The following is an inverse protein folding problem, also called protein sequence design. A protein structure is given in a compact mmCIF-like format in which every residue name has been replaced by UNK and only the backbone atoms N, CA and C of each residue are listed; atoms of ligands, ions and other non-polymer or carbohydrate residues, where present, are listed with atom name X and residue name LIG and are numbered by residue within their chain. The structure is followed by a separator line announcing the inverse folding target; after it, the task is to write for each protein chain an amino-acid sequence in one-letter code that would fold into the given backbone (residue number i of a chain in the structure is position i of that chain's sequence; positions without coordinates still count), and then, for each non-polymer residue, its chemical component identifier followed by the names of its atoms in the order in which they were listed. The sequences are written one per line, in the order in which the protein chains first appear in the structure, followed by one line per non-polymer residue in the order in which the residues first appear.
data_IF_992405587939
#
_entry.id   IF_992405587939
#
_cell.length_a   1.000
_cell.length_b   1.000
_cell.length_c   1.000
_cell.angle_alpha   90.00
_cell.angle_beta   90.00
_cell.angle_gamma   90.00
#
_symmetry.space_group_name_H-M   'P 1'
#
loop_
_entity.id
_entity.type
_entity.pdbx_description
1 polymer ?
#
# COMPACT_ATOMS: atom_id res chain seq x y z
N UNK A 1 15.21 -36.13 -22.12
CA UNK A 1 14.38 -35.34 -22.14
C UNK A 1 13.71 -34.28 -21.91
N UNK A 2 13.50 -33.13 -22.40
CA UNK A 2 13.47 -31.85 -22.04
C UNK A 2 12.29 -31.48 -21.15
N UNK A 3 12.46 -30.94 -19.95
CA UNK A 3 10.94 -30.55 -19.65
C UNK A 3 10.22 -29.65 -20.01
N UNK A 4 9.21 -29.28 -20.73
CA UNK A 4 8.86 -28.28 -21.18
C UNK A 4 7.91 -27.85 -20.24
N UNK A 5 8.08 -26.60 -19.59
CA UNK A 5 6.72 -26.27 -18.41
C UNK A 5 5.89 -25.92 -19.33
N UNK A 6 4.43 -26.52 -19.34
CA UNK A 6 2.96 -26.10 -20.52
C UNK A 6 2.98 -24.48 -20.42
N UNK A 7 2.64 -24.12 -21.01
CA UNK A 7 2.76 -22.20 -21.56
C UNK A 7 1.27 -22.09 -21.07
N UNK A 8 0.94 -21.93 -19.90
CA UNK A 8 -0.43 -21.71 -19.60
C UNK A 8 -0.90 -20.82 -18.23
N UNK A 9 0.45 -19.94 -17.69
CA UNK A 9 0.01 -18.79 -16.53
C UNK A 9 1.23 -17.75 -17.31
N UNK A 10 0.49 -17.12 -18.21
CA UNK A 10 1.11 -15.36 -17.99
C UNK A 10 1.07 -14.72 -16.82
N UNK A 11 1.99 -15.52 -15.68
CA UNK A 11 3.00 -14.67 -14.54
C UNK A 11 2.35 -13.54 -15.36
N UNK A 12 1.71 -12.10 -14.78
CA UNK A 12 1.89 -10.86 -15.13
C UNK A 12 3.04 -10.69 -15.62
N UNK A 13 3.75 -10.34 -16.83
CA UNK A 13 5.22 -10.02 -16.74
C UNK A 13 5.51 -8.45 -16.11
N UNK A 14 6.67 -8.83 -15.03
CA UNK A 14 6.68 -7.53 -14.38
C UNK A 14 6.95 -6.58 -15.44
N UNK A 15 6.44 -5.82 -15.42
CA UNK A 15 6.43 -4.42 -16.42
C UNK A 15 7.69 -3.82 -15.89
N UNK A 16 8.77 -3.66 -16.66
CA UNK A 16 9.98 -3.20 -16.68
C UNK A 16 9.99 -1.74 -16.40
N UNK A 17 9.00 -1.20 -16.86
CA UNK A 17 8.50 0.21 -16.37
C UNK A 17 7.31 0.11 -14.90
N UNK A 18 7.87 0.69 -13.73
CA UNK A 18 6.63 0.28 -12.88
C UNK A 18 6.83 1.41 -11.86
N UNK A 19 5.76 1.81 -10.76
CA UNK A 19 5.90 2.89 -9.78
C UNK A 19 5.41 2.32 -8.23
N UNK A 20 5.93 3.14 -7.22
CA UNK A 20 5.15 2.54 -5.71
C UNK A 20 3.67 2.93 -5.22
N UNK A 21 2.81 3.47 -6.20
CA UNK A 21 1.35 3.94 -5.69
C UNK A 21 1.14 5.05 -5.93
N UNK A 22 1.61 5.98 -4.99
CA UNK A 22 1.26 7.44 -4.64
C UNK A 22 1.22 8.02 -5.93
N UNK A 23 0.45 9.11 -6.17
CA UNK A 23 1.39 10.59 -7.44
C UNK A 23 1.15 11.45 -6.65
N UNK A 24 1.42 12.76 -7.06
CA UNK A 24 1.37 14.17 -6.55
C UNK A 24 -0.02 14.45 -6.31
N UNK A 25 -0.50 14.64 -5.16
CA UNK A 25 -2.26 14.72 -5.41
C UNK A 25 -2.83 16.09 -5.71
N UNK A 26 -3.46 16.30 -7.17
CA UNK A 26 -4.14 17.55 -7.52
C UNK A 26 -4.36 18.45 -6.39
N UNK A 27 -4.73 19.81 -6.75
CA UNK A 27 -4.87 20.58 -6.32
C UNK A 27 -6.74 20.67 -5.92
N UNK A 28 -7.57 20.03 -6.92
CA UNK A 28 -8.43 19.79 -6.46
C UNK A 28 -8.82 19.06 -5.58
N UNK A 29 -8.17 17.66 -5.12
CA UNK A 29 -8.07 17.09 -4.12
C UNK A 29 -8.08 17.37 -2.65
N UNK A 30 -6.86 18.75 -2.69
CA UNK A 30 -6.64 19.24 -1.68
C UNK A 30 -7.46 20.15 -1.40
N UNK A 31 -8.14 21.17 -2.47
CA UNK A 31 -9.39 21.96 -1.96
C UNK A 31 -10.79 21.23 -1.62
N UNK A 32 -11.12 19.67 -2.19
CA UNK A 32 -12.09 19.59 -1.71
C UNK A 32 -11.99 18.99 -0.25
N UNK A 33 -10.86 18.87 0.08
CA UNK A 33 -10.64 17.60 1.51
C UNK A 33 -10.41 18.73 2.29
N UNK A 34 -9.89 19.98 2.11
CA UNK A 34 -10.24 21.44 3.12
C UNK A 34 -12.10 21.66 3.11
N UNK A 35 -12.50 21.71 1.92
CA UNK A 35 -13.81 21.79 1.90
C UNK A 35 -14.92 21.10 2.91
N UNK A 36 -14.40 19.53 2.88
CA UNK A 36 -14.93 18.46 3.47
C UNK A 36 -15.12 18.76 4.95
N UNK A 37 -13.72 18.63 5.45
CA UNK A 37 -13.47 19.27 6.67
C UNK A 37 -13.92 20.24 7.10
N UNK A 38 -14.29 21.58 6.15
CA UNK A 38 -15.13 22.58 6.66
C UNK A 38 -16.22 22.71 7.17
N UNK A 39 -17.03 21.47 6.33
CA UNK A 39 -18.50 21.29 5.72
C UNK A 39 -19.14 21.75 4.84
N UNK A 40 -18.18 22.39 3.77
CA UNK A 40 -18.93 23.16 3.05
C UNK A 40 -19.31 22.14 1.49
N UNK A 41 -18.71 20.85 1.93
CA UNK A 41 -18.56 19.75 1.03
C UNK A 41 -19.43 18.56 1.69
N UNK A 42 -20.01 17.93 0.98
CA UNK A 42 -20.40 16.54 2.12
C UNK A 42 -19.35 15.51 1.37
N UNK A 43 -20.08 14.16 1.79
CA UNK A 43 -18.95 12.85 1.90
C UNK A 43 -19.25 12.69 0.35
N UNK A 44 -20.46 12.81 0.07
CA UNK A 44 -20.64 11.90 -1.77
C UNK A 44 -19.75 12.91 -2.60
N UNK A 45 -20.08 14.68 -2.63
CA UNK A 45 -19.05 15.49 -3.24
C UNK A 45 -17.87 15.54 -3.48
N UNK A 46 -17.35 15.32 -2.14
CA UNK A 46 -16.00 14.92 -2.04
C UNK A 46 -15.49 13.74 -2.72
N UNK A 47 -15.84 12.21 -2.44
CA UNK A 47 -15.82 11.40 -2.88
C UNK A 47 -15.78 11.61 -4.97
N UNK A 48 -16.62 12.15 -4.91
CA UNK A 48 -16.78 12.63 -6.64
C UNK A 48 -15.39 13.15 -7.32
N UNK A 49 -15.23 14.20 -6.32
CA UNK A 49 -13.92 14.88 -6.68
C UNK A 49 -12.63 13.80 -6.75
N UNK A 50 -12.75 13.09 -5.99
CA UNK A 50 -11.32 11.98 -5.60
C UNK A 50 -11.32 11.50 -6.85
N UNK A 51 -12.70 10.90 -7.47
CA UNK A 51 -13.27 10.07 -8.71
C UNK A 51 -12.74 10.34 -10.02
N UNK A 52 -12.97 12.02 -10.12
CA UNK A 52 -12.74 12.32 -11.44
C UNK A 52 -10.81 12.67 -11.37
N UNK A 53 -10.62 12.60 -10.35
CA UNK A 53 -9.01 12.70 -10.17
C UNK A 53 -8.02 11.58 -11.00
N UNK A 54 -8.44 10.54 -9.87
CA UNK A 54 -8.69 9.07 -10.59
C UNK A 54 -8.64 8.85 -11.61
N UNK A 55 -9.63 9.05 -12.04
CA UNK A 55 -9.72 8.56 -13.55
C UNK A 55 -8.84 9.62 -14.55
N UNK A 56 -8.81 10.94 -14.29
CA UNK A 56 -7.80 11.67 -15.11
C UNK A 56 -6.21 10.88 -15.10
N UNK A 57 -5.96 10.37 -13.75
CA UNK A 57 -4.80 9.69 -13.71
C UNK A 57 -4.41 8.18 -14.05
N UNK A 58 -5.50 7.68 -14.53
CA UNK A 58 -5.77 6.43 -14.58
C UNK A 58 -5.50 6.62 -16.37
N UNK A 59 -6.32 7.74 -17.53
CA UNK A 59 -5.69 7.92 -18.26
C UNK A 59 -4.22 8.31 -18.76
N UNK A 60 -3.41 9.08 -17.88
CA UNK A 60 -2.30 9.61 -17.78
C UNK A 60 -1.40 8.52 -17.57
N UNK A 61 -1.57 7.65 -17.50
CA UNK A 61 -0.66 6.52 -17.04
C UNK A 61 -0.72 5.33 -18.05
N UNK A 62 -2.21 5.45 -18.85
CA UNK A 62 -2.38 4.86 -19.80
C UNK A 62 -1.13 5.46 -21.05
N UNK A 63 -1.39 7.09 -21.23
CA UNK A 63 -0.89 7.65 -22.33
C UNK A 63 0.67 7.34 -22.28
N UNK A 64 1.45 7.13 -21.08
CA UNK A 64 3.08 6.59 -20.88
C UNK A 64 3.01 5.04 -20.79
N UNK A 65 1.98 4.53 -20.99
CA UNK A 65 2.28 3.05 -20.96
C UNK A 65 2.60 2.23 -19.62
N UNK A 66 2.37 3.16 -18.90
CA UNK A 66 2.39 2.31 -17.55
C UNK A 66 1.20 1.59 -17.35
N UNK A 67 1.53 0.24 -17.02
CA UNK A 67 0.18 -1.52 -17.21
C UNK A 67 -0.28 -0.97 -15.93
N UNK A 68 0.68 -0.96 -14.92
CA UNK A 68 0.09 -1.28 -13.29
C UNK A 68 -0.99 -0.12 -12.75
N UNK A 69 -2.36 -0.21 -12.24
CA UNK A 69 -2.59 0.93 -11.77
C UNK A 69 -3.30 1.00 -10.56
N UNK A 70 -3.26 2.00 -9.93
CA UNK A 70 -3.23 2.63 -8.75
C UNK A 70 -3.92 3.81 -8.49
N UNK A 71 -4.51 4.01 -7.61
CA UNK A 71 -5.81 5.32 -7.47
C UNK A 71 -5.02 6.77 -7.38
N UNK A 72 -3.15 6.62 -6.99
CA UNK A 72 -2.60 7.66 -6.76
C UNK A 72 -2.38 7.78 -5.07
N UNK A 73 -3.38 6.92 -4.31
CA UNK A 73 -3.33 7.77 -2.79
C UNK A 73 -4.17 8.64 -2.62
N UNK A 74 -5.50 9.41 -3.70
CA UNK A 74 -5.82 10.23 -3.79
C UNK A 74 -6.58 10.31 -2.25
N UNK A 75 -7.33 9.45 -2.04
CA UNK A 75 -8.32 8.77 -1.10
C UNK A 75 -7.62 8.71 0.66
N UNK A 76 -6.28 8.75 0.71
CA UNK A 76 -5.48 8.89 2.27
C UNK A 76 -5.24 9.97 2.44
N UNK A 77 -5.48 10.17 3.76
CA UNK A 77 -4.42 11.18 4.27
C UNK A 77 -3.24 10.97 4.42
N UNK A 78 -2.73 9.55 5.52
CA UNK A 78 -2.04 8.87 5.70
C UNK A 78 -1.73 7.33 5.34
N UNK A 79 -0.86 7.36 4.44
CA UNK A 79 -0.76 5.70 3.74
C UNK A 79 -1.01 4.56 4.56
N UNK A 80 -0.62 4.56 6.08
CA UNK A 80 -1.27 3.31 6.68
C UNK A 80 -2.16 3.56 8.09
N UNK A 81 -2.35 4.74 8.42
CA UNK A 81 -3.18 5.17 9.53
C UNK A 81 -5.21 5.07 8.68
N UNK A 82 -4.92 5.54 7.99
CA UNK A 82 -6.03 5.77 6.96
C UNK A 82 -6.89 4.00 6.17
N UNK A 83 -5.88 2.68 6.64
CA UNK A 83 -5.80 1.46 6.98
C UNK A 83 -5.73 1.05 8.00
N UNK A 84 -5.15 1.08 8.90
CA UNK A 84 -5.28 0.52 10.46
C UNK A 84 -6.72 0.72 10.88
N UNK A 85 -7.09 2.46 10.82
CA UNK A 85 -8.21 2.61 11.22
C UNK A 85 -9.15 1.69 10.89
N UNK A 86 -9.16 0.92 10.20
CA UNK A 86 -10.58 0.26 10.15
C UNK A 86 -10.65 -1.35 10.41
N UNK A 87 -9.86 -1.47 11.22
CA UNK A 87 -9.14 -2.83 12.36
C UNK A 87 -10.36 -2.39 13.21
N UNK A 88 -10.60 -4.03 14.03
CA UNK A 88 -11.14 -3.46 15.53
C UNK A 88 -9.58 -3.78 16.91
N UNK A 89 -9.97 -3.12 17.93
CA UNK A 89 -8.95 -3.20 18.98
C UNK A 89 -7.90 -2.00 18.50
N UNK A 90 -7.71 -1.35 17.88
CA UNK A 90 -7.01 -0.10 17.93
C UNK A 90 -7.83 1.24 18.16
N UNK A 91 -6.86 1.92 18.46
CA UNK A 91 -6.84 3.56 18.80
C UNK A 91 -6.54 4.46 18.07
N UNK A 92 -6.72 5.46 17.55
CA UNK A 92 -5.78 6.68 16.97
C UNK A 92 -5.27 7.94 18.04
N UNK A 93 -4.54 7.65 18.74
CA UNK A 93 -4.13 8.86 19.31
C UNK A 93 -3.40 10.11 18.66
N UNK A 94 -4.00 10.94 18.63
CA UNK A 94 -3.48 12.54 18.37
C UNK A 94 -2.89 13.05 19.29
N UNK A 95 -2.04 14.10 18.98
CA UNK A 95 -1.02 15.16 19.67
C UNK A 95 -1.52 15.54 18.83
N UNK A 96 -1.56 17.53 19.19
CA UNK A 96 -1.89 18.79 18.72
C UNK A 96 -1.01 19.11 17.73
N UNK A 97 0.22 18.74 17.54
CA UNK A 97 1.51 19.20 16.79
C UNK A 97 2.27 17.65 16.09
N UNK A 98 1.73 16.96 16.38
CA UNK A 98 2.13 15.51 15.73
C UNK A 98 1.05 14.58 14.90
N UNK A 99 2.00 14.20 13.46
CA UNK A 99 1.22 13.11 13.12
C UNK A 99 0.46 11.89 14.13
N UNK A 100 -0.77 11.49 13.71
CA UNK A 100 -1.27 10.59 15.09
C UNK A 100 -0.56 9.43 14.88
N UNK A 101 -0.75 8.91 16.48
CA UNK A 101 0.12 7.42 16.66
C UNK A 101 -0.99 6.14 16.81
N UNK A 102 -0.66 5.05 16.71
CA UNK A 102 -1.40 4.06 16.84
C UNK A 102 -1.29 3.21 18.34
N UNK A 103 -2.42 2.91 18.76
CA UNK A 103 -2.15 2.15 19.97
C UNK A 103 -3.31 0.54 19.61
N UNK A 104 -3.01 -0.24 20.22
CA UNK A 104 -3.50 -1.32 20.42
C UNK A 104 -4.72 -2.02 21.42
N UNK A 105 -5.50 -1.42 21.84
CA UNK A 105 -6.73 -1.35 22.66
C UNK A 105 -7.62 -2.37 23.34
N UNK A 106 -7.38 -3.78 22.13
CA UNK A 106 -8.23 -4.83 22.54
C UNK A 106 -7.57 -5.60 21.12
N UNK A 107 -8.74 -6.80 21.38
CA UNK A 107 -8.12 -7.75 20.76
C UNK A 107 -8.60 -6.52 18.85
N UNK A 108 -7.25 -7.69 17.71
CA UNK A 108 -7.10 -7.05 16.40
C UNK A 108 -8.38 -7.71 16.13
N UNK A 109 -8.98 -7.30 15.01
CA UNK A 109 -9.89 -8.39 13.87
C UNK A 109 -10.36 -7.40 12.94
N UNK A 110 -10.24 -8.19 11.68
CA UNK A 110 -10.79 -7.33 10.78
C UNK A 110 -12.58 -7.59 10.58
N UNK A 111 -13.23 -6.52 10.79
CA UNK A 111 -14.49 -5.95 10.82
C UNK A 111 -15.66 -5.82 9.49
N UNK A 112 -14.74 -5.19 8.52
CA UNK A 112 -15.43 -4.59 7.11
C UNK A 112 -14.04 -4.79 5.89
N UNK A 113 -14.33 -4.90 4.61
CA UNK A 113 -13.84 -4.45 3.55
C UNK A 113 -12.75 -3.05 3.45
N UNK A 114 -12.06 -2.97 3.28
CA UNK A 114 -10.80 -1.90 3.37
C UNK A 114 -10.88 -1.05 2.08
N UNK A 115 -9.80 -2.08 1.16
CA UNK A 115 -9.59 -1.59 -0.26
C UNK A 115 -10.67 -2.43 -0.87
N UNK A 116 -11.77 -3.30 -1.02
CA UNK A 116 -12.51 -3.77 -2.07
C UNK A 116 -13.17 -2.92 -2.93
N UNK A 117 -13.65 -1.79 -1.98
CA UNK A 117 -14.59 -0.44 -2.79
C UNK A 117 -13.29 0.17 -3.95
N UNK A 118 -12.52 0.57 -3.24
CA UNK A 118 -11.36 1.12 -4.54
C UNK A 118 -10.64 0.59 -5.78
N UNK A 119 -10.86 -1.27 -5.43
CA UNK A 119 -10.09 -1.67 -6.14
C UNK A 119 -11.43 -2.07 -7.38
N UNK A 120 -12.38 -2.19 -6.62
CA UNK A 120 -13.27 -3.19 -7.56
C UNK A 120 -13.82 -1.28 -8.56
N UNK A 121 -13.93 -0.65 -7.97
CA UNK A 121 -13.65 1.13 -8.82
C UNK A 121 -12.19 1.09 -9.89
N UNK A 122 -11.32 0.61 -8.99
CA UNK A 122 -10.29 1.00 -10.71
C UNK A 122 -10.43 -0.67 -11.78
N UNK A 123 -10.81 -1.81 -11.16
CA UNK A 123 -11.03 -2.79 -11.84
C UNK A 123 -12.19 -2.74 -13.07
N UNK A 124 -12.93 -1.58 -12.49
CA UNK A 124 -14.21 -1.36 -13.94
C UNK A 124 -13.52 -0.29 -15.24
N UNK A 125 -12.07 0.11 -14.89
CA UNK A 125 -11.78 1.09 -15.49
C UNK A 125 -10.71 1.22 -16.33
N UNK A 126 -10.27 -0.44 -16.34
CA UNK A 126 -8.99 -0.64 -16.81
C UNK A 126 -9.00 -1.95 -18.30
N UNK A 127 -8.11 -2.00 -18.92
CA UNK A 127 -8.01 -3.28 -19.57
C UNK A 127 -7.77 -4.40 -19.08
N UNK A 128 -7.82 -5.57 -18.19
CA UNK A 128 -7.82 -6.43 -17.68
C UNK A 128 -6.69 -7.25 -18.44
N UNK A 129 -6.96 -7.28 -19.99
CA UNK A 129 -6.07 -7.64 -20.51
C UNK A 129 -4.26 -7.51 -21.40
N UNK A 130 -4.13 -5.95 -20.32
CA UNK A 130 -2.94 -5.11 -20.71
C UNK A 130 -2.85 -4.58 -19.35
N UNK A 131 -3.23 -4.40 -18.57
CA UNK A 131 -3.33 -3.92 -17.54
C UNK A 131 -3.49 -3.97 -16.29
N UNK A 132 -3.13 -4.40 -14.58
CA UNK A 132 -3.35 -4.80 -13.67
C UNK A 132 -3.80 -3.48 -12.54
N UNK A 133 -4.58 -3.81 -11.53
CA UNK A 133 -4.91 -2.97 -10.79
C UNK A 133 -3.96 -3.24 -9.54
N UNK A 134 -2.99 -2.63 -9.18
CA UNK A 134 -2.05 -2.40 -7.92
C UNK A 134 -2.92 -2.09 -6.58
N UNK A 135 -2.86 -2.72 -5.16
CA UNK A 135 -3.71 -2.39 -4.21
C UNK A 135 -2.61 -1.85 -3.62
N UNK A 136 -2.27 -0.73 -2.65
CA UNK A 136 -1.38 -0.67 -1.93
C UNK A 136 -1.80 -1.12 -0.10
N UNK A 137 -1.26 -1.60 0.28
CA UNK A 137 -2.06 -1.05 1.96
C UNK A 137 -0.69 -1.25 2.90
N UNK A 138 -0.89 -1.26 4.02
CA UNK A 138 0.80 -0.73 5.04
C UNK A 138 1.08 -2.09 5.47
N UNK A 139 1.94 -2.64 5.66
CA UNK A 139 2.72 -3.56 5.84
C UNK A 139 1.94 -4.09 7.59
N UNK A 140 2.09 -5.00 8.11
CA UNK A 140 1.48 -5.50 9.49
C UNK A 140 2.09 -4.73 10.13
N UNK A 141 3.59 -4.85 9.93
CA UNK A 141 4.48 -3.84 11.09
C UNK A 141 4.10 -2.90 11.55
N UNK A 142 3.74 -2.29 10.42
CA UNK A 142 3.38 -0.60 10.83
C UNK A 142 2.40 -0.86 11.89
N UNK A 143 1.52 -1.60 12.51
CA UNK A 143 0.75 -1.52 13.67
C UNK A 143 2.08 -1.68 14.85
N UNK A 144 3.10 -2.42 14.91
CA UNK A 144 3.69 -2.24 16.52
C UNK A 144 4.87 -1.64 16.06
N UNK A 145 5.48 -1.58 15.22
CA UNK A 145 6.99 -0.67 14.78
C UNK A 145 7.28 0.47 15.61
N UNK A 146 6.21 1.53 15.10
CA UNK A 146 6.43 2.86 15.52
C UNK A 146 6.18 3.35 17.21
N UNK A 147 5.04 2.15 17.98
CA UNK A 147 5.25 2.41 19.61
C UNK A 147 5.47 0.95 20.07
N UNK A 148 6.38 -0.03 19.49
CA UNK A 148 7.05 -0.97 20.41
C UNK A 148 5.80 -1.58 20.81
N UNK A 149 6.13 -2.54 22.24
CA UNK A 149 5.94 -3.10 22.81
C UNK A 149 4.72 -2.56 23.73
N UNK A 150 5.01 -0.89 23.70
CA UNK A 150 4.29 0.15 24.71
C UNK A 150 3.05 0.23 24.27
N UNK A 151 2.86 0.19 23.17
CA UNK A 151 1.63 0.61 21.91
C UNK A 151 0.13 -0.74 22.42
N UNK A 152 0.75 -1.50 22.87
CA UNK A 152 -0.48 -2.71 22.60
C UNK A 152 -0.74 -3.01 24.40
N UNK A 153 -1.74 -2.66 24.36
CA UNK A 153 -2.24 -3.33 26.07
C UNK A 153 -1.90 -4.75 26.23
N UNK A 154 -1.38 -4.59 27.57
CA UNK A 154 -1.03 -6.07 28.15
C UNK A 154 -2.02 -6.95 28.45
N UNK A 155 -3.16 -6.23 29.45
CA UNK A 155 -4.51 -7.49 29.29
C UNK A 155 -5.11 -8.14 28.01
N UNK A 156 -5.14 -7.01 27.01
CA UNK A 156 -5.82 -7.78 25.75
C UNK A 156 -4.90 -8.84 25.25
N UNK A 157 -3.33 -8.43 25.30
CA UNK A 157 -2.49 -9.03 24.59
C UNK A 157 -1.05 -9.74 25.87
N UNK A 158 -0.96 -10.56 26.43
CA UNK A 158 -0.08 -10.34 27.70
C UNK A 158 0.98 -10.78 27.30
N UNK A 159 0.90 -11.96 25.31
CA UNK A 159 2.13 -11.81 24.72
C UNK A 159 2.20 -11.36 23.84
N UNK A 160 3.19 -11.15 22.93
CA UNK A 160 3.49 -10.39 21.88
C UNK A 160 3.29 -10.98 20.48
N UNK A 161 3.12 -12.20 20.89
CA UNK A 161 3.37 -13.38 19.48
C UNK A 161 1.84 -13.56 19.08
N UNK A 162 1.03 -13.29 20.01
CA UNK A 162 -0.82 -13.53 20.02
C UNK A 162 -1.52 -12.26 19.35
N UNK A 163 -0.96 -11.26 19.62
CA UNK A 163 -0.47 -9.88 18.95
C UNK A 163 -0.74 -10.07 17.42
N UNK A 164 1.00 -10.34 17.21
CA UNK A 164 0.69 -10.65 15.92
C UNK A 164 0.20 -12.17 15.08
N UNK A 165 -0.01 -13.14 16.05
CA UNK A 165 -1.47 -14.27 14.87
C UNK A 165 -2.50 -13.37 14.69
N UNK A 166 -3.09 -12.21 15.44
CA UNK A 166 -4.56 -11.64 15.55
C UNK A 166 -4.28 -10.88 14.28
N UNK A 167 -2.96 -9.87 14.24
CA UNK A 167 -2.63 -9.00 13.54
C UNK A 167 -2.81 -9.94 12.08
N UNK A 168 -1.96 -11.04 11.83
CA UNK A 168 -1.73 -11.78 10.78
C UNK A 168 -3.30 -12.38 10.51
N UNK A 169 -3.57 -12.75 11.24
CA UNK A 169 -5.37 -13.26 10.72
C UNK A 169 -5.79 -11.69 10.09
N UNK A 170 -6.44 -10.55 10.90
CA UNK A 170 -6.93 -9.86 10.44
C UNK A 170 -6.65 -9.24 8.93
N UNK A 171 -5.10 -8.94 8.56
CA UNK A 171 -4.54 -8.57 7.38
C UNK A 171 -4.98 -9.74 6.28
N UNK A 172 -4.70 -11.12 6.60
CA UNK A 172 -5.08 -12.10 5.71
C UNK A 172 -6.15 -12.18 5.28
N UNK A 173 -7.68 -11.85 6.00
CA UNK A 173 -8.92 -11.75 5.61
C UNK A 173 -9.34 -10.41 4.70
N UNK A 174 -8.54 -9.23 5.06
CA UNK A 174 -8.68 -8.28 3.90
C UNK A 174 -7.77 -8.79 3.07
N UNK A 175 -6.74 -9.11 2.66
CA UNK A 175 -5.91 -10.06 1.73
C UNK A 175 -6.73 -10.74 0.54
N UNK A 176 -7.56 -11.61 1.20
CA UNK A 176 -8.58 -12.62 0.76
C UNK A 176 -9.73 -11.78 -0.05
N UNK A 177 -10.39 -10.99 0.51
CA UNK A 177 -11.05 -10.35 0.25
C UNK A 177 -11.06 -9.73 -1.49
N UNK A 178 -9.99 -8.81 -1.67
CA UNK A 178 -10.25 -8.24 -3.06
C UNK A 178 -9.47 -9.54 -3.78
N UNK A 179 -9.00 -10.40 -3.26
CA UNK A 179 -8.38 -11.79 -4.33
C UNK A 179 -9.54 -12.31 -4.72
N UNK A 180 -10.57 -12.71 -4.12
CA UNK A 180 -12.11 -13.04 -3.93
C UNK A 180 -12.86 -12.55 -5.14
N UNK A 181 -12.26 -11.01 -5.45
CA UNK A 181 -12.94 -10.15 -6.28
C UNK A 181 -11.90 -10.31 -7.64
N UNK A 182 -10.55 -10.54 -7.72
CA UNK A 182 -9.94 -11.07 -8.95
C UNK A 182 -8.70 -10.24 -8.94
N UNK A 183 -8.58 -9.87 -7.36
CA UNK A 183 -6.95 -9.02 -7.82
C UNK A 183 -5.98 -9.98 -7.45
N UNK A 184 -4.99 -9.14 -8.54
CA UNK A 184 -3.91 -10.33 -8.91
C UNK A 184 -1.83 -9.30 -8.29
N UNK A 185 -2.67 -8.46 -8.04
CA UNK A 185 -1.07 -7.24 -7.74
C UNK A 185 -1.75 -6.55 -6.50
N UNK A 186 -0.99 -7.23 -5.62
CA UNK A 186 -1.33 -6.65 -3.92
C UNK A 186 0.25 -6.17 -3.55
N UNK A 187 0.45 -4.31 -3.08
CA UNK A 187 1.07 -4.05 -2.59
C UNK A 187 1.59 -4.17 -1.02
N UNK A 188 2.65 -4.33 -0.30
CA UNK A 188 2.82 -3.88 1.35
C UNK A 188 3.87 -2.96 1.41
N UNK A 189 3.60 -2.05 1.81
CA UNK A 189 3.97 -1.11 1.89
C UNK A 189 5.16 -0.72 3.24
N UNK A 190 6.35 -1.76 3.41
CA UNK A 190 7.10 -1.84 5.01
C UNK A 190 8.11 -0.81 4.70
N UNK A 191 8.01 0.51 5.39
CA UNK A 191 9.06 1.38 5.65
C UNK A 191 9.90 0.70 6.78
N UNK A 192 9.57 -0.18 7.25
CA UNK A 192 10.30 -0.45 9.05
C UNK A 192 11.37 -1.34 8.90
N UNK A 193 10.90 -2.29 8.03
CA UNK A 193 12.23 -3.40 7.97
C UNK A 193 13.54 -3.17 8.24
N UNK A 194 13.88 -2.27 7.32
CA UNK A 194 15.48 -1.41 6.87
C UNK A 194 15.44 0.17 7.34
N UNK A 195 14.96 0.31 7.98
CA UNK A 195 15.05 2.37 8.37
C UNK A 195 15.65 2.37 9.82
N UNK A 196 16.89 2.69 9.43
CA UNK A 196 18.05 2.90 10.44
C UNK A 196 17.83 3.58 11.97
N UNK A 197 17.10 4.41 11.24
CA UNK A 197 16.73 5.50 12.88
C UNK A 197 15.75 5.03 13.53
N UNK A 198 14.80 4.23 12.96
CA UNK A 198 13.50 3.59 13.43
C UNK A 198 14.17 2.19 14.30
N UNK A 199 15.25 1.91 13.80
CA UNK A 199 16.12 0.40 14.48
C UNK A 199 16.64 1.39 15.57
N UNK A 200 17.36 2.20 15.82
CA UNK A 200 17.80 2.69 16.97
C UNK A 200 16.63 2.98 18.35
N UNK A 201 15.72 3.44 17.23
CA UNK A 201 14.46 4.18 18.63
C UNK A 201 14.45 2.16 19.21
N UNK A 202 13.78 1.36 18.21
CA UNK A 202 13.78 0.53 18.52
C UNK A 202 14.57 -0.59 19.45
N UNK A 203 16.24 -0.33 19.48
CA UNK A 203 17.15 -0.33 20.52
C UNK A 203 17.08 -0.05 21.86
N UNK A 204 15.97 1.50 21.73
CA UNK A 204 16.17 2.55 22.67
C UNK A 204 14.76 2.08 23.69
N UNK A 205 13.74 1.14 23.28
CA UNK A 205 12.56 0.91 23.58
C UNK A 205 12.91 -0.82 24.11
N UNK A 206 14.85 -1.05 24.57
CA UNK A 206 15.03 -2.85 24.61
C UNK A 206 14.89 -3.93 23.73
N UNK A 207 13.77 -3.78 22.71
CA UNK A 207 13.50 -4.72 21.54
C UNK A 207 14.97 -5.11 21.22
N UNK A 208 14.32 -6.59 20.73
CA UNK A 208 16.12 -7.26 20.45
C UNK A 208 16.21 -7.25 18.94
N UNK A 209 17.15 -6.46 18.50
CA UNK A 209 17.32 -6.02 16.62
C UNK A 209 17.70 -7.62 16.32
N UNK A 210 18.42 -8.25 16.82
CA UNK A 210 18.29 -9.68 15.96
C UNK A 210 17.17 -10.12 15.48
N UNK A 211 16.54 -10.26 16.75
CA UNK A 211 15.09 -11.12 16.69
C UNK A 211 14.04 -10.42 15.96
N UNK A 212 13.62 -9.04 16.18
CA UNK A 212 12.72 -8.55 15.55
C UNK A 212 12.57 -8.52 14.07
N UNK A 213 13.64 -8.35 13.47
CA UNK A 213 12.95 -8.63 11.85
C UNK A 213 12.64 -10.14 11.02
N UNK A 214 13.09 -10.76 12.06
CA UNK A 214 12.66 -12.73 11.48
C UNK A 214 11.28 -12.32 12.12
N UNK A 215 10.64 -12.22 13.51
CA UNK A 215 9.31 -11.68 13.90
C UNK A 215 8.70 -11.33 12.94
N UNK A 216 8.58 -10.07 12.22
CA UNK A 216 8.24 -9.05 10.94
C UNK A 216 7.86 -9.98 9.65
N UNK A 217 9.43 -10.47 9.22
CA UNK A 217 8.91 -11.39 8.16
C UNK A 217 8.00 -12.41 8.52
N UNK A 218 7.97 -13.28 10.00
CA UNK A 218 7.06 -14.06 10.21
C UNK A 218 5.53 -13.56 9.97
N UNK A 219 5.40 -12.56 10.75
CA UNK A 219 4.24 -11.59 11.20
C UNK A 219 3.86 -11.46 9.14
N UNK A 220 4.49 -11.03 8.08
CA UNK A 220 4.34 -11.00 6.75
C UNK A 220 3.98 -12.13 6.72
N UNK A 221 4.90 -13.27 6.39
CA UNK A 221 4.61 -14.61 5.97
C UNK A 221 3.34 -15.02 6.40
N UNK A 222 2.79 -14.75 7.75
CA UNK A 222 1.82 -15.27 8.20
C UNK A 222 0.26 -14.17 7.52
N UNK A 223 0.16 -13.39 7.56
CA UNK A 223 -0.26 -12.71 6.56
C UNK A 223 -0.81 -13.32 5.62
N UNK A 224 0.12 -13.53 4.73
CA UNK A 224 0.18 -14.13 3.16
C UNK A 224 0.17 -15.14 3.28
N UNK A 225 0.07 -16.36 4.02
CA UNK A 225 0.35 -17.68 3.81
C UNK A 225 -0.88 -18.01 2.83
N UNK A 226 -2.17 -17.64 2.86
CA UNK A 226 -3.78 -18.49 2.29
C UNK A 226 -4.14 -17.43 1.13
N UNK A 227 -2.91 -16.11 0.48
CA UNK A 227 -3.42 -16.01 -0.74
C UNK A 227 -3.01 -16.35 -2.05
N UNK A 228 -3.79 -16.33 -3.02
CA UNK A 228 -3.95 -17.24 -4.27
C UNK A 228 -2.60 -17.21 -4.60
N UNK A 229 -1.99 -18.38 -5.73
CA UNK A 229 -0.96 -18.43 -5.91
C UNK A 229 -0.60 -17.40 -7.78
N UNK A 230 -1.96 -17.37 -8.15
CA UNK A 230 -1.55 -16.35 -8.98
C UNK A 230 -1.47 -14.97 -8.50
N UNK A 231 -1.72 -14.63 -7.34
CA UNK A 231 -1.54 -13.53 -6.70
C UNK A 231 0.06 -12.91 -6.80
N UNK A 232 0.25 -11.91 -7.27
CA UNK A 232 1.49 -11.33 -7.03
C UNK A 232 1.44 -9.99 -5.87
N UNK A 233 2.59 -10.22 -5.05
CA UNK A 233 2.64 -9.44 -3.99
C UNK A 233 4.52 -9.04 -3.79
N UNK A 234 4.40 -7.30 -3.67
CA UNK A 234 5.22 -6.80 -3.74
C UNK A 234 5.62 -6.12 -2.54
N UNK A 235 6.81 -6.49 -2.17
CA UNK A 235 6.76 -5.40 -0.91
C UNK A 235 7.36 -3.69 -1.33
N UNK A 236 6.79 -3.14 -0.56
CA UNK A 236 8.01 -1.56 -0.65
C UNK A 236 8.40 -1.54 0.67
N UNK A 237 10.06 -1.39 0.28
CA UNK A 237 10.88 -0.87 1.79
C UNK A 237 11.17 0.72 1.32
N UNK A 238 11.14 1.51 2.07
CA UNK A 238 11.71 3.06 2.17
C UNK A 238 13.44 2.73 2.60
N UNK A 239 14.11 2.67 2.03
CA UNK A 239 15.62 2.64 2.46
C UNK A 239 16.42 3.47 2.91
N UNK A 240 15.91 5.25 2.26
CA UNK A 240 16.46 6.29 2.67
C UNK A 240 14.93 7.35 2.44
N UNK A 241 14.64 7.74 3.77
CA UNK A 241 13.83 8.30 3.79
C UNK A 241 13.91 9.76 2.81
N UNK A 242 13.09 10.39 2.20
CA UNK A 242 13.27 11.29 1.43
C UNK A 242 12.95 12.82 2.51
N UNK A 243 13.43 12.85 3.78
CA UNK A 243 13.69 13.62 4.38
C UNK A 243 14.96 14.69 4.07
N UNK A 244 15.55 14.59 2.84
CA UNK A 244 15.92 15.51 2.36
C UNK A 244 16.17 15.63 0.94
N UNK A 245 14.84 15.93 0.54
CA UNK A 245 14.94 16.53 -1.09
C UNK A 245 13.80 17.85 -0.95
N UNK A 246 14.49 18.88 -0.78
CA UNK A 246 13.41 20.84 -0.95
C UNK A 246 13.06 20.63 -2.54
N UNK A 247 13.14 19.42 -3.34
CA UNK A 247 12.51 19.84 -4.75
C UNK A 247 11.69 19.36 -4.92
N UNK A 248 10.46 20.90 -4.92
CA UNK A 248 9.51 20.81 -5.24
C UNK A 248 8.90 20.11 -7.23
N UNK A 249 9.14 18.61 -6.79
CA UNK A 249 8.09 18.49 -8.42
C UNK A 249 6.90 18.95 -8.37
N UNK A 250 6.67 19.18 -9.68
CA UNK A 250 5.87 19.56 -10.90
C UNK A 250 4.46 18.50 -11.10
N UNK A 251 3.55 18.61 -10.99
CA UNK A 251 3.05 17.13 -11.75
C UNK A 251 3.53 16.70 -12.98
N UNK A 252 4.36 17.96 -13.41
CA UNK A 252 4.90 18.24 -15.31
C UNK A 252 6.22 17.08 -14.92
N UNK A 253 6.98 17.33 -13.93
CA UNK A 253 8.43 16.60 -13.82
C UNK A 253 7.71 15.30 -13.41
N UNK A 254 6.88 15.19 -12.69
CA UNK A 254 6.40 13.59 -12.33
C UNK A 254 6.09 12.53 -13.45
N UNK A 255 5.22 13.46 -14.72
CA UNK A 255 5.17 12.13 -15.89
C UNK A 255 6.23 12.82 -16.58
N UNK A 256 7.06 13.80 -17.16
CA UNK A 256 8.22 13.73 -17.71
C UNK A 256 9.20 12.44 -17.19
N UNK A 257 9.21 12.00 -15.77
CA UNK A 257 9.76 11.37 -15.59
C UNK A 257 9.35 9.70 -15.71
N UNK A 258 7.85 9.60 -15.48
CA UNK A 258 7.24 8.29 -16.16
C UNK A 258 6.81 7.73 -17.61
N UNK A 259 7.30 9.40 -18.05
CA UNK A 259 7.44 8.79 -19.61
C UNK A 259 9.21 8.21 -19.66
N UNK A 260 10.01 8.72 -19.12
CA UNK A 260 11.38 8.66 -19.56
C UNK A 260 11.46 6.81 -18.80
N UNK A 261 10.84 6.23 -18.02
CA UNK A 261 11.38 5.34 -17.08
C UNK A 261 10.35 4.51 -18.67
N UNK A 262 9.58 4.68 -19.27
CA UNK A 262 8.77 3.64 -19.97
C UNK A 262 9.65 3.96 -21.15
N UNK A 263 9.98 4.94 -21.77
CA UNK A 263 11.61 4.96 -22.77
C UNK A 263 12.28 4.18 -22.68
N UNK A 264 13.23 4.37 -21.28
CA UNK A 264 14.16 3.64 -21.09
C UNK A 264 13.64 2.02 -20.91
N UNK A 265 12.43 1.86 -20.20
CA UNK A 265 12.42 0.44 -20.18
C UNK A 265 12.34 -0.56 -21.67
N UNK A 266 11.34 0.33 -22.57
CA UNK A 266 11.36 0.05 -23.95
C UNK A 266 12.49 -0.04 -24.85
N UNK A 267 13.37 0.29 -24.64
CA UNK A 267 14.87 0.77 -25.22
C UNK A 267 15.57 -0.36 -24.55
N UNK A 268 15.30 -0.62 -23.54
CA UNK A 268 16.66 -1.56 -23.01
C UNK A 268 15.95 -3.45 -23.44
N UNK A 269 14.61 -2.99 -22.57
CA UNK A 269 13.82 -4.69 -22.53
C UNK A 269 12.86 -4.75 -24.16
N UNK A 270 12.96 -3.93 -25.05
CA UNK A 270 12.16 -3.79 -25.69
C UNK A 270 10.16 -3.83 -25.18
N UNK A 271 9.28 -3.46 -26.46
CA UNK A 271 7.91 -3.05 -26.21
C UNK A 271 7.41 -4.34 -26.01
N UNK A 272 6.50 -4.23 -24.87
CA UNK A 272 5.97 -5.62 -24.27
C UNK A 272 4.99 -6.22 -25.73
N UNK A 273 4.27 -4.73 -26.16
CA UNK A 273 3.52 -5.43 -27.32
C UNK A 273 4.04 -5.68 -28.39
N UNK A 274 5.11 -5.84 -28.79
CA UNK A 274 5.98 -6.48 -29.80
C UNK A 274 6.46 -7.82 -29.51
N UNK A 275 6.08 -8.24 -29.22
CA UNK A 275 6.50 -10.23 -28.98
C UNK A 275 5.30 -10.28 -28.66
N UNK A 276 4.31 -10.70 -30.15
CA UNK A 276 3.50 -11.26 -30.65
C UNK A 276 3.95 -12.32 -31.84
#
# INVERSE_FOLDING_TARGET
MSCVLPHSTRQFAFNHADHVGSFLRPAAVHESRKAFKEKALDAEGFRKVEDVEILSLIEQKGAVGIKSISHGEFRREYFHLDFIEHLEGYKLCHDEETVPTISVVGKLKHVKPIRLADYLFLQERIDPSREVVRVPIPSPTMVHFRGGRSSIDLTAYPNLDESFDDLAAAYREEIRIPADAGCKFLQLDDTNLADLKMREASAGRGEDLNTLPRQYAQLINAALRDRPADMTVFTYGEGISGAAISQRITIADQWAKMKLVTEIASDVWGRPDARM
#
